data_IF_717447153440
#
_entry.id   IF_717447153440
#
_cell.length_a   1.000
_cell.length_b   1.000
_cell.length_c   1.000
_cell.angle_alpha   90.00
_cell.angle_beta   90.00
_cell.angle_gamma   90.00
#
_symmetry.space_group_name_H-M   'P 1'
#
loop_
_entity.id
_entity.type
_entity.pdbx_description
1 polymer ?
#
# COMPACT_ATOMS: atom_id res chain seq x y z
N UNK A 1 -42.13 0.25 -29.80
CA UNK A 1 -41.10 -0.77 -29.38
C UNK A 1 -39.97 -0.60 -29.48
N UNK A 2 -39.02 -0.77 -27.96
CA UNK A 2 -37.60 -0.40 -27.40
C UNK A 2 -36.73 -1.27 -27.87
N UNK A 3 -35.70 -1.40 -28.72
CA UNK A 3 -34.82 -2.78 -28.71
C UNK A 3 -34.01 -2.61 -27.26
N UNK A 4 -33.85 -4.00 -26.89
CA UNK A 4 -33.62 -4.64 -25.59
C UNK A 4 -31.98 -4.57 -25.86
N UNK A 5 -31.08 -3.86 -26.07
CA UNK A 5 -29.31 -3.56 -25.60
C UNK A 5 -29.30 -4.04 -24.57
N UNK A 6 -28.74 -5.52 -24.53
CA UNK A 6 -28.47 -6.43 -23.58
C UNK A 6 -26.40 -6.09 -23.48
N UNK A 7 -26.47 -5.08 -22.11
CA UNK A 7 -25.35 -4.78 -21.27
C UNK A 7 -25.21 -5.68 -20.50
N UNK A 8 -23.98 -6.92 -20.85
CA UNK A 8 -23.56 -7.58 -19.62
C UNK A 8 -22.56 -6.71 -18.60
N UNK A 9 -23.15 -6.37 -17.64
CA UNK A 9 -21.96 -5.81 -16.45
C UNK A 9 -22.33 -6.75 -15.34
N UNK A 10 -21.04 -7.51 -15.13
CA UNK A 10 -20.55 -8.39 -14.31
C UNK A 10 -20.99 -7.85 -12.63
N UNK A 11 -21.00 -8.16 -11.49
CA UNK A 11 -21.09 -8.35 -10.41
C UNK A 11 -20.14 -7.84 -9.85
N UNK A 12 -18.83 -6.67 -8.84
CA UNK A 12 -18.24 -6.66 -8.09
C UNK A 12 -18.93 -6.33 -6.56
N UNK A 13 -19.29 -7.39 -5.85
CA UNK A 13 -18.97 -6.69 -4.57
C UNK A 13 -18.21 -7.73 -3.48
N UNK A 14 -17.50 -6.96 -2.66
CA UNK A 14 -17.16 -7.46 -1.17
C UNK A 14 -15.74 -6.58 -0.77
N UNK A 15 -16.50 -5.72 0.46
CA UNK A 15 -16.05 -5.92 1.88
C UNK A 15 -14.63 -6.56 2.33
N UNK A 16 -14.10 -5.45 3.15
CA UNK A 16 -13.35 -5.83 4.25
C UNK A 16 -13.39 -4.48 5.26
N UNK A 17 -13.68 -5.08 6.31
CA UNK A 17 -13.78 -4.65 7.79
C UNK A 17 -12.43 -3.99 8.40
N UNK A 18 -12.67 -2.48 8.54
CA UNK A 18 -11.46 -2.07 9.58
C UNK A 18 -11.36 -2.09 11.04
N UNK A 19 -11.00 -3.69 11.55
CA UNK A 19 -10.91 -3.58 13.20
C UNK A 19 -9.75 -2.53 13.57
N UNK A 20 -10.53 -1.84 14.43
CA UNK A 20 -9.23 -0.66 15.36
C UNK A 20 -9.95 -0.81 16.70
N UNK A 21 -9.30 -1.28 18.04
CA UNK A 21 -9.03 -1.04 19.03
C UNK A 21 -7.58 -1.32 20.26
N UNK A 22 -7.34 -0.60 21.36
CA UNK A 22 -6.29 -0.16 22.03
C UNK A 22 -6.06 -0.76 23.47
N UNK A 23 -4.70 -0.28 23.63
CA UNK A 23 -4.25 -0.03 25.01
C UNK A 23 -4.40 -0.69 26.56
N UNK A 24 -3.29 -0.94 26.80
CA UNK A 24 -2.84 -1.04 28.80
C UNK A 24 -1.70 -0.42 28.67
N UNK A 25 -0.75 0.33 29.26
CA UNK A 25 -1.01 0.78 30.61
C UNK A 25 0.13 -0.15 31.47
N UNK A 26 1.12 1.11 31.95
CA UNK A 26 2.57 0.68 32.95
C UNK A 26 1.95 0.07 34.62
N UNK A 27 3.04 -0.80 35.02
CA UNK A 27 3.02 -0.15 36.67
C UNK A 27 4.12 -0.70 37.18
N UNK A 28 4.39 0.13 38.04
CA UNK A 28 5.22 1.12 39.04
C UNK A 28 5.34 0.28 40.23
N UNK A 29 6.74 -0.11 40.67
CA UNK A 29 6.54 -0.45 42.20
C UNK A 29 7.91 -0.17 42.69
N UNK A 30 7.90 1.17 43.46
CA UNK A 30 9.06 1.03 44.06
C UNK A 30 9.10 -0.22 45.72
N UNK A 31 10.57 -0.44 46.08
CA UNK A 31 10.60 -0.79 47.15
C UNK A 31 12.44 -0.52 48.00
N UNK A 32 12.11 0.18 48.77
CA UNK A 32 13.50 1.17 49.57
C UNK A 32 13.70 0.00 50.45
N UNK A 33 14.93 -0.79 51.08
CA UNK A 33 15.77 -1.56 51.86
C UNK A 33 17.21 -0.82 52.18
N UNK A 34 17.51 -0.75 53.29
CA UNK A 34 18.76 -0.64 53.26
C UNK A 34 19.65 -1.37 54.16
N UNK A 35 21.06 -0.84 54.03
CA UNK A 35 22.58 -1.34 54.76
C UNK A 35 23.06 -2.94 54.70
N UNK A 36 24.51 -2.79 54.31
CA UNK A 36 25.22 -3.17 54.94
C UNK A 36 26.06 -4.07 54.30
N UNK A 37 27.37 -3.35 53.64
CA UNK A 37 28.59 -3.65 53.07
C UNK A 37 29.24 -4.79 53.66
N UNK A 38 29.12 -5.95 52.75
CA UNK A 38 30.47 -6.98 53.13
C UNK A 38 31.09 -7.11 51.93
N UNK A 39 32.35 -7.03 52.02
CA UNK A 39 33.68 -7.52 50.83
C UNK A 39 33.68 -9.21 50.84
N UNK A 40 33.29 -9.64 49.48
CA UNK A 40 33.43 -11.01 49.10
C UNK A 40 33.87 -10.51 47.66
N UNK A 41 35.20 -10.74 47.16
CA UNK A 41 35.61 -10.99 46.01
C UNK A 41 35.23 -12.33 45.54
N UNK A 42 34.41 -12.37 44.86
CA UNK A 42 34.14 -14.04 43.68
C UNK A 42 33.48 -13.81 42.67
N UNK A 43 34.59 -13.60 41.52
CA UNK A 43 34.52 -13.62 39.98
C UNK A 43 33.14 -12.94 39.01
N UNK A 44 34.19 -12.44 38.46
CA UNK A 44 33.23 -11.64 37.27
C UNK A 44 32.54 -12.71 36.34
N UNK A 45 31.40 -13.31 36.70
CA UNK A 45 30.38 -14.53 35.92
C UNK A 45 30.38 -13.44 34.74
N UNK A 46 31.19 -13.41 33.86
CA UNK A 46 30.76 -13.19 32.42
C UNK A 46 29.50 -13.89 31.22
N UNK A 47 28.89 -13.46 30.61
CA UNK A 47 28.37 -14.38 29.41
C UNK A 47 26.88 -15.03 29.00
N UNK A 48 26.06 -15.03 30.68
CA UNK A 48 24.76 -15.60 30.28
C UNK A 48 23.91 -14.75 29.64
N UNK A 49 24.14 -13.30 30.86
CA UNK A 49 22.75 -11.74 30.15
C UNK A 49 23.40 -12.12 28.91
N UNK A 50 24.76 -11.51 28.63
CA UNK A 50 25.36 -11.13 27.64
C UNK A 50 24.98 -11.79 26.11
N UNK A 51 25.17 -13.21 26.06
CA UNK A 51 24.54 -14.06 25.61
C UNK A 51 23.54 -14.14 24.93
N UNK A 52 22.39 -14.38 25.84
CA UNK A 52 20.80 -14.22 26.17
C UNK A 52 20.07 -13.18 25.46
N UNK A 53 20.92 -11.85 25.69
CA UNK A 53 20.83 -10.40 25.12
C UNK A 53 21.07 -10.75 23.50
N UNK A 54 22.21 -11.32 23.18
CA UNK A 54 22.61 -11.56 21.61
C UNK A 54 21.23 -12.08 20.63
N UNK A 55 21.08 -13.64 21.46
CA UNK A 55 19.91 -14.27 20.51
C UNK A 55 18.71 -13.50 20.47
N UNK A 56 18.15 -13.04 21.60
CA UNK A 56 17.03 -12.14 21.98
C UNK A 56 16.76 -11.24 20.78
N UNK A 57 17.87 -10.37 20.54
CA UNK A 57 18.14 -9.66 19.59
C UNK A 57 18.19 -9.75 18.01
N UNK A 58 18.97 -11.21 17.89
CA UNK A 58 19.17 -12.01 16.57
C UNK A 58 17.91 -11.99 15.98
N UNK A 59 16.79 -13.19 17.14
CA UNK A 59 15.58 -13.29 17.03
C UNK A 59 14.77 -12.47 16.82
N UNK A 60 14.61 -11.18 17.49
CA UNK A 60 13.74 -10.11 16.62
C UNK A 60 14.17 -9.60 15.63
N UNK A 61 15.40 -9.04 14.96
CA UNK A 61 15.78 -8.53 13.56
C UNK A 61 14.93 -9.71 12.66
N UNK A 62 15.35 -11.29 13.00
CA UNK A 62 15.29 -11.86 11.82
C UNK A 62 13.66 -12.08 11.86
N UNK A 63 12.93 -12.01 12.64
CA UNK A 63 11.42 -11.62 12.91
C UNK A 63 10.97 -10.32 11.78
N UNK A 64 11.65 -9.43 12.50
CA UNK A 64 11.02 -8.08 12.00
C UNK A 64 11.69 -8.17 10.20
N UNK A 65 12.44 -9.01 9.71
CA UNK A 65 13.43 -9.06 8.11
C UNK A 65 12.01 -10.09 7.51
N UNK A 66 11.56 -10.87 8.57
CA UNK A 66 10.37 -11.95 8.19
C UNK A 66 9.41 -11.49 7.89
N UNK A 67 9.02 -10.55 8.40
CA UNK A 67 7.55 -9.84 8.26
C UNK A 67 7.65 -9.25 7.15
N UNK A 68 8.67 -8.45 6.69
CA UNK A 68 8.87 -7.52 5.54
C UNK A 68 8.74 -8.37 4.62
N UNK A 69 9.89 -9.57 4.56
CA UNK A 69 9.37 -10.53 3.21
C UNK A 69 8.28 -11.56 3.14
N UNK A 70 7.79 -11.30 3.82
CA UNK A 70 6.00 -11.88 3.91
C UNK A 70 5.19 -10.85 3.03
N UNK A 71 5.32 -9.68 3.84
CA UNK A 71 4.88 -7.78 3.02
C UNK A 71 4.91 -8.33 1.75
N UNK A 72 6.11 -8.15 1.30
CA UNK A 72 6.71 -7.96 -0.26
C UNK A 72 6.14 -9.20 -1.19
N UNK A 73 6.62 -10.48 -0.85
CA UNK A 73 5.38 -11.42 -1.13
C UNK A 73 3.86 -11.50 -1.42
N UNK A 74 3.36 -10.71 -0.10
CA UNK A 74 2.05 -10.60 -0.75
C UNK A 74 1.65 -9.49 -1.84
N UNK A 75 2.80 -8.36 -1.71
CA UNK A 75 2.56 -7.30 -2.79
C UNK A 75 3.36 -7.55 -4.20
N UNK A 76 4.08 -9.12 -4.24
CA UNK A 76 4.65 -9.50 -5.33
C UNK A 76 3.22 -9.99 -6.32
N UNK A 77 2.44 -11.14 -4.92
CA UNK A 77 1.33 -11.81 -5.67
C UNK A 77 0.05 -10.94 -5.99
N UNK A 78 -0.17 -9.90 -4.85
CA UNK A 78 -0.81 -8.30 -5.87
C UNK A 78 -0.70 -8.10 -7.06
N UNK A 79 0.48 -7.82 -7.66
CA UNK A 79 1.20 -7.64 -8.51
C UNK A 79 0.65 -8.40 -9.81
N UNK A 80 1.18 -9.82 -9.55
CA UNK A 80 0.74 -10.70 -10.69
C UNK A 80 -0.38 -10.99 -10.72
N UNK A 81 -1.40 -11.32 -9.56
CA UNK A 81 -2.95 -11.24 -9.37
C UNK A 81 -3.87 -10.02 -10.34
N UNK A 82 -3.27 -8.94 -10.90
CA UNK A 82 -3.92 -7.74 -11.19
C UNK A 82 -4.22 -7.91 -12.42
N UNK A 83 -5.36 -7.57 -13.41
CA UNK A 83 -5.67 -8.16 -14.33
C UNK A 83 -5.87 -6.76 -15.32
N UNK A 84 -5.76 -5.55 -14.06
CA UNK A 84 -5.73 -3.99 -14.68
C UNK A 84 -4.88 -3.51 -14.84
N UNK A 85 -3.76 -4.05 -14.16
CA UNK A 85 -2.24 -3.13 -13.95
C UNK A 85 -1.89 -3.22 -15.55
N UNK A 86 -1.07 -2.35 -15.65
CA UNK A 86 -0.53 -1.91 -17.05
C UNK A 86 0.67 -2.61 -17.60
N UNK A 87 1.65 -3.45 -18.41
CA UNK A 87 2.45 -3.56 -18.90
C UNK A 87 3.82 -3.29 -18.00
N UNK A 88 3.97 -1.75 -18.56
CA UNK A 88 5.07 -1.05 -17.84
C UNK A 88 4.85 -0.96 -16.16
N UNK A 89 3.78 -0.82 -15.82
CA UNK A 89 3.83 -0.91 -13.74
C UNK A 89 3.62 -1.89 -13.43
N UNK A 90 3.26 -3.29 -14.38
CA UNK A 90 3.77 -4.40 -13.69
C UNK A 90 5.43 -4.90 -13.50
N UNK A 91 5.97 -4.33 -14.84
CA UNK A 91 7.29 -4.52 -14.85
C UNK A 91 7.96 -3.62 -13.96
N UNK A 92 7.70 -2.57 -13.66
CA UNK A 92 8.37 -1.33 -12.78
C UNK A 92 7.83 -2.15 -11.16
N UNK A 93 7.16 -2.62 -11.19
CA UNK A 93 6.87 -3.06 -9.78
C UNK A 93 7.15 -4.68 -9.37
N UNK A 94 7.12 -5.38 -10.32
CA UNK A 94 8.04 -6.87 -10.22
C UNK A 94 9.31 -6.48 -9.96
N UNK A 95 10.43 -5.34 -10.73
CA UNK A 95 12.23 -5.28 -10.44
C UNK A 95 11.79 -4.93 -9.32
N UNK A 96 11.34 -4.10 -8.45
CA UNK A 96 11.03 -3.00 -7.61
C UNK A 96 11.33 -4.09 -5.97
N UNK A 97 10.53 -5.21 -6.29
CA UNK A 97 9.56 -5.62 -5.17
C UNK A 97 10.09 -7.34 -5.31
N UNK A 98 10.87 -7.39 -6.64
CA UNK A 98 11.36 -9.20 -7.05
C UNK A 98 12.44 -9.43 -6.10
N UNK A 99 12.89 -11.05 -6.16
CA UNK A 99 13.38 -11.59 -5.04
C UNK A 99 15.34 -11.90 -6.14
N UNK A 100 15.40 -10.66 -6.84
CA UNK A 100 16.86 -9.96 -7.63
C UNK A 100 17.63 -9.56 -6.64
N UNK A 101 18.93 -9.81 -6.59
CA UNK A 101 20.01 -8.95 -5.47
C UNK A 101 19.85 -7.33 -5.51
N UNK A 102 19.05 -6.79 -6.36
CA UNK A 102 18.32 -5.72 -6.40
C UNK A 102 17.28 -5.16 -6.46
N UNK A 103 16.21 -6.09 -5.91
CA UNK A 103 15.04 -6.27 -5.34
C UNK A 103 15.09 -6.25 -3.71
N UNK A 104 13.58 -5.63 -3.78
CA UNK A 104 13.67 -5.42 -1.95
C UNK A 104 13.65 -7.08 -0.93
N UNK A 105 12.98 -7.98 -2.01
CA UNK A 105 12.81 -9.11 -1.23
C UNK A 105 14.38 -10.14 -1.34
N UNK A 106 14.81 -10.20 -2.37
CA UNK A 106 16.43 -10.50 -2.75
C UNK A 106 17.33 -9.42 -1.58
N UNK A 107 17.39 -8.44 -1.39
CA UNK A 107 17.75 -7.83 -0.24
C UNK A 107 17.77 -8.26 0.94
N UNK A 108 16.63 -8.50 1.36
CA UNK A 108 15.96 -8.89 2.42
C UNK A 108 16.28 -10.07 2.94
N UNK A 109 16.04 -11.15 1.92
CA UNK A 109 17.05 -13.08 2.10
C UNK A 109 18.60 -12.73 2.05
N UNK A 110 19.44 -11.74 1.37
CA UNK A 110 20.31 -11.88 1.57
C UNK A 110 20.90 -11.39 3.22
N UNK A 111 20.21 -10.17 3.47
CA UNK A 111 20.23 -9.80 5.14
C UNK A 111 19.89 -10.70 5.91
N UNK A 112 18.28 -11.13 6.05
CA UNK A 112 18.33 -12.50 6.70
C UNK A 112 19.33 -13.63 6.98
N UNK A 113 20.06 -14.18 5.68
CA UNK A 113 21.57 -15.03 5.78
C UNK A 113 22.11 -14.42 6.60
N UNK A 114 22.69 -13.68 6.43
CA UNK A 114 23.96 -12.80 7.25
C UNK A 114 23.50 -12.68 8.34
N UNK A 115 22.38 -12.17 9.15
CA UNK A 115 21.94 -11.89 10.65
C UNK A 115 21.75 -13.51 10.99
N UNK A 116 22.05 -14.30 10.75
CA UNK A 116 21.26 -15.91 11.11
C UNK A 116 23.02 -16.15 11.04
N UNK A 117 23.81 -15.61 10.36
CA UNK A 117 25.44 -15.63 11.16
C UNK A 117 25.86 -14.80 11.71
N UNK A 118 25.38 -13.91 12.43
CA UNK A 118 26.55 -13.21 12.83
C UNK A 118 26.55 -14.07 14.46
N UNK A 119 27.70 -13.16 14.98
CA UNK A 119 28.09 -13.92 16.28
C UNK A 119 28.61 -12.84 17.38
N UNK A 120 28.17 -11.73 16.90
CA UNK A 120 28.42 -10.47 17.87
C UNK A 120 27.42 -9.22 17.62
N UNK A 121 27.18 -8.59 18.80
CA UNK A 121 26.12 -7.79 18.86
C UNK A 121 26.85 -6.42 18.16
N UNK A 122 28.15 -6.49 17.73
CA UNK A 122 28.95 -4.92 16.79
C UNK A 122 27.96 -5.56 14.86
N UNK A 123 28.54 -7.34 14.61
CA UNK A 123 27.56 -7.29 13.43
C UNK A 123 26.32 -7.55 12.92
N UNK A 124 25.49 -7.55 14.57
CA UNK A 124 23.93 -7.26 14.16
C UNK A 124 23.52 -6.19 13.92
N UNK A 125 24.20 -5.10 14.71
CA UNK A 125 23.81 -3.77 14.42
C UNK A 125 24.33 -3.25 13.26
N UNK A 126 25.65 -3.73 12.90
CA UNK A 126 25.25 -3.21 11.10
C UNK A 126 24.64 -3.34 10.34
N UNK A 127 24.67 -4.81 10.53
CA UNK A 127 23.46 -5.27 9.17
C UNK A 127 21.92 -4.65 9.71
N UNK A 128 21.90 -4.44 11.17
CA UNK A 128 20.19 -3.64 11.26
C UNK A 128 20.39 -1.93 10.33
N UNK A 129 21.76 -1.57 10.70
CA UNK A 129 22.00 -0.38 10.01
C UNK A 129 22.21 -0.47 8.78
N UNK A 130 22.28 -1.38 7.86
CA UNK A 130 22.65 -1.30 6.53
C UNK A 130 21.24 -1.60 5.52
N UNK A 131 20.26 -2.24 6.48
CA UNK A 131 19.31 -2.96 5.27
C UNK A 131 18.03 -1.93 5.82
N UNK A 132 17.67 -1.68 7.11
CA UNK A 132 15.96 -1.20 7.52
C UNK A 132 16.37 0.17 6.73
N UNK A 133 17.04 1.34 6.82
CA UNK A 133 16.62 2.23 6.27
C UNK A 133 17.03 2.55 4.89
N UNK A 134 16.99 2.07 3.85
CA UNK A 134 16.90 1.47 2.65
C UNK A 134 15.93 0.66 2.08
N UNK A 135 15.35 0.05 2.80
CA UNK A 135 13.74 -0.88 2.80
C UNK A 135 12.81 -0.47 3.47
N UNK A 136 12.29 0.35 3.08
CA UNK A 136 11.14 1.43 3.50
C UNK A 136 9.46 0.62 2.84
N UNK A 137 9.91 -1.16 3.05
CA UNK A 137 8.92 -1.92 2.96
C UNK A 137 7.56 -0.97 3.10
N UNK A 138 7.02 -0.67 4.27
CA UNK A 138 5.99 -0.31 4.86
C UNK A 138 5.24 1.32 4.09
N UNK A 139 6.31 1.91 4.56
CA UNK A 139 6.14 3.64 4.08
C UNK A 139 6.21 4.12 2.76
N UNK A 140 7.11 3.25 1.64
CA UNK A 140 7.00 3.48 0.56
C UNK A 140 6.85 2.56 -0.98
N UNK A 141 7.24 1.43 -0.30
CA UNK A 141 7.10 0.37 -1.49
C UNK A 141 5.90 -0.48 -1.45
N UNK A 142 5.46 -0.53 -0.23
CA UNK A 142 3.62 -0.91 -0.27
C UNK A 142 2.69 0.20 -0.58
N UNK A 143 2.71 1.25 -0.49
CA UNK A 143 2.28 2.82 -0.67
C UNK A 143 2.27 2.19 -2.56
N UNK A 144 3.85 2.48 -2.87
CA UNK A 144 3.34 2.59 -4.06
C UNK A 144 3.28 1.38 -4.93
N UNK A 145 3.20 0.19 -4.88
CA UNK A 145 2.42 -1.05 -5.10
C UNK A 145 1.01 -0.57 -5.22
N UNK A 146 0.88 -0.25 -4.32
CA UNK A 146 -1.22 -0.31 -3.44
C UNK A 146 -1.38 0.45 -4.54
N UNK A 147 -0.83 2.34 -4.22
CA UNK A 147 -1.35 3.33 -5.25
C UNK A 147 -1.46 3.10 -6.77
N UNK A 148 -0.51 2.26 -7.21
CA UNK A 148 -0.32 2.10 -8.60
C UNK A 148 -1.17 1.40 -9.46
N UNK A 149 -1.35 0.14 -8.51
CA UNK A 149 -2.73 -0.68 -8.60
C UNK A 149 -3.98 -0.54 -8.92
N UNK A 150 -4.21 0.45 -7.65
CA UNK A 150 -5.60 1.24 -7.66
C UNK A 150 -5.79 1.84 -9.09
N UNK A 151 -4.96 2.81 -9.12
CA UNK A 151 -4.46 4.20 -10.12
C UNK A 151 -5.06 3.46 -11.45
N UNK A 152 -4.60 2.31 -11.89
CA UNK A 152 -4.58 1.31 -13.08
C UNK A 152 -5.88 1.03 -12.71
N UNK A 153 -6.39 0.49 -11.91
CA UNK A 153 -7.86 0.05 -11.90
C UNK A 153 -9.14 1.13 -12.38
N UNK A 154 -8.96 2.45 -11.29
CA UNK A 154 -9.87 3.24 -11.84
C UNK A 154 -9.17 3.97 -13.51
N UNK A 155 -8.18 4.21 -14.14
CA UNK A 155 -7.47 3.86 -15.63
C UNK A 155 -8.82 3.42 -16.28
N UNK A 156 -9.12 1.77 -15.92
CA UNK A 156 -9.46 1.23 -16.83
C UNK A 156 -10.67 1.40 -16.79
N UNK A 157 -11.41 1.22 -15.45
CA UNK A 157 -12.82 1.75 -15.17
C UNK A 157 -13.17 2.72 -16.32
N UNK A 158 -12.55 4.17 -16.12
CA UNK A 158 -12.81 5.21 -16.33
C UNK A 158 -12.85 5.29 -18.04
N UNK A 159 -11.77 4.20 -18.74
CA UNK A 159 -12.13 3.57 -19.74
C UNK A 159 -12.99 3.35 -20.82
N UNK A 160 -13.89 2.28 -19.35
CA UNK A 160 -14.72 1.45 -20.17
C UNK A 160 -15.84 2.61 -19.76
N UNK A 161 -16.35 3.58 -18.64
CA UNK A 161 -17.22 4.48 -18.82
C UNK A 161 -17.23 5.32 -20.06
N UNK A 162 -15.96 5.79 -20.65
CA UNK A 162 -15.63 6.58 -21.79
C UNK A 162 -16.06 5.74 -23.25
N UNK A 163 -15.63 4.03 -23.17
CA UNK A 163 -16.58 3.57 -24.21
C UNK A 163 -17.62 3.25 -24.27
N UNK A 164 -18.54 3.45 -23.29
CA UNK A 164 -20.27 3.11 -23.56
C UNK A 164 -20.56 4.71 -23.38
N UNK A 165 -20.09 6.32 -23.50
CA UNK A 165 -20.37 7.35 -23.25
C UNK A 165 -21.76 7.50 -24.57
N UNK A 166 -21.02 6.99 -25.83
CA UNK A 166 -22.02 7.20 -26.74
C UNK A 166 -23.29 6.63 -26.91
N UNK A 167 -23.48 5.61 -25.93
CA UNK A 167 -24.33 4.76 -25.92
C UNK A 167 -25.37 5.20 -24.31
N UNK A 168 -25.06 5.59 -23.75
CA UNK A 168 -25.69 6.69 -22.99
C UNK A 168 -26.21 8.02 -23.50
N UNK A 169 -25.70 8.70 -24.64
CA UNK A 169 -25.84 9.91 -24.91
C UNK A 169 -27.13 10.09 -25.66
N UNK A 170 -27.12 8.37 -26.60
CA UNK A 170 -28.46 7.72 -27.49
C UNK A 170 -29.71 8.23 -26.39
N UNK A 171 -29.79 7.14 -25.30
CA UNK A 171 -30.06 6.52 -24.24
C UNK A 171 -30.67 8.11 -23.46
N UNK A 172 -30.20 9.14 -23.27
CA UNK A 172 -30.64 10.53 -22.39
C UNK A 172 -31.92 11.42 -24.08
N UNK A 173 -30.71 10.82 -25.42
CA UNK A 173 -32.01 11.69 -26.18
C UNK A 173 -33.28 11.15 -26.37
N UNK A 174 -33.13 9.43 -26.39
CA UNK A 174 -34.34 8.86 -26.34
C UNK A 174 -34.83 8.93 -25.33
N UNK A 175 -34.99 9.57 -24.03
CA UNK A 175 -35.70 9.54 -23.26
C UNK A 175 -36.35 11.02 -23.49
N UNK A 176 -35.94 11.78 -24.64
CA UNK A 176 -36.41 13.02 -24.83
C UNK A 176 -35.67 14.36 -24.18
N UNK A 177 -34.61 13.90 -23.88
CA UNK A 177 -33.91 15.15 -22.91
C UNK A 177 -34.55 15.53 -22.05
N UNK A 178 -34.56 14.63 -21.06
CA UNK A 178 -34.84 15.05 -19.55
C UNK A 178 -34.19 15.42 -18.86
N UNK A 179 -33.93 16.97 -18.22
CA UNK A 179 -33.14 17.46 -17.12
C UNK A 179 -32.40 16.70 -16.45
N UNK A 180 -32.99 15.57 -15.52
CA UNK A 180 -32.08 15.26 -14.80
C UNK A 180 -31.00 13.87 -15.55
N UNK A 181 -31.38 13.24 -16.78
CA UNK A 181 -30.39 12.59 -17.53
C UNK A 181 -29.48 13.35 -18.20
N UNK A 182 -29.92 14.93 -18.78
CA UNK A 182 -28.93 15.40 -19.30
C UNK A 182 -27.55 15.89 -17.91
N UNK A 183 -28.40 16.40 -17.09
CA UNK A 183 -27.18 16.83 -16.12
C UNK A 183 -26.55 15.53 -15.42
N UNK A 184 -27.19 14.71 -15.24
CA UNK A 184 -26.46 12.92 -14.85
C UNK A 184 -25.14 12.77 -16.10
N UNK A 185 -25.53 12.76 -17.20
CA UNK A 185 -24.57 12.89 -18.54
C UNK A 185 -23.75 13.73 -18.24
N UNK A 186 -23.87 15.43 -18.31
CA UNK A 186 -22.81 16.15 -18.17
C UNK A 186 -22.01 16.13 -17.08
N UNK A 187 -22.19 15.60 -15.81
CA UNK A 187 -21.55 15.24 -14.72
C UNK A 187 -20.52 14.07 -15.08
N UNK A 188 -20.68 13.16 -15.60
CA UNK A 188 -19.90 11.73 -16.55
C UNK A 188 -18.81 12.62 -17.45
N UNK A 189 -19.45 13.18 -17.97
CA UNK A 189 -18.20 14.03 -18.95
C UNK A 189 -16.97 14.63 -17.90
N UNK A 190 -17.72 15.02 -17.06
CA UNK A 190 -16.20 16.21 -15.84
C UNK A 190 -15.76 15.37 -15.05
N UNK A 191 -16.78 14.48 -14.67
CA UNK A 191 -15.81 13.44 -13.82
C UNK A 191 -14.64 12.55 -14.83
N UNK A 192 -14.93 12.14 -15.94
CA UNK A 192 -14.03 11.35 -16.70
C UNK A 192 -13.03 12.46 -17.13
N UNK A 193 -13.09 13.78 -16.91
CA UNK A 193 -11.83 14.74 -16.90
C UNK A 193 -11.23 14.78 -16.04
N UNK A 194 -11.97 14.88 -14.94
CA UNK A 194 -11.17 15.02 -13.49
C UNK A 194 -10.57 13.94 -13.05
N UNK A 195 -11.08 12.55 -13.33
CA UNK A 195 -10.45 11.58 -13.03
C UNK A 195 -8.98 11.06 -13.60
N UNK A 196 -9.11 11.47 -14.85
CA UNK A 196 -7.84 11.29 -15.95
C UNK A 196 -6.86 12.80 -15.65
N UNK A 197 -7.07 13.40 -15.17
CA UNK A 197 -6.02 14.52 -14.83
C UNK A 197 -5.83 13.81 -12.98
N UNK A 198 -6.24 13.90 -12.66
CA UNK A 198 -6.15 13.14 -11.12
C UNK A 198 -5.23 11.84 -11.27
N UNK A 199 -5.21 10.92 -12.41
CA UNK A 199 -4.63 9.76 -12.02
C UNK A 199 -3.32 10.59 -12.90
N UNK A 200 -2.82 11.16 -13.69
CA UNK A 200 -1.68 11.69 -14.29
C UNK A 200 -0.81 12.36 -13.12
N UNK A 201 -1.58 12.98 -12.22
CA UNK A 201 -0.69 13.83 -11.11
C UNK A 201 -0.53 12.88 -9.93
N UNK A 202 -1.06 11.39 -9.88
CA UNK A 202 -1.07 10.16 -9.42
C UNK A 202 0.47 9.62 -9.43
N UNK A 203 0.73 9.47 -10.64
CA UNK A 203 1.78 9.11 -11.43
C UNK A 203 2.78 9.52 -11.67
N UNK A 204 2.66 11.15 -11.96
CA UNK A 204 3.60 11.98 -10.95
C UNK A 204 4.24 12.16 -10.03
N UNK A 205 2.98 11.73 -8.40
CA UNK A 205 4.02 11.68 -7.74
C UNK A 205 4.67 10.22 -7.09
N UNK A 206 3.83 9.47 -7.78
CA UNK A 206 4.48 8.30 -7.69
C UNK A 206 5.81 8.06 -8.10
N UNK A 207 6.69 8.39 -9.30
CA UNK A 207 7.55 8.59 -9.65
C UNK A 207 8.77 9.32 -8.43
N UNK A 208 8.38 10.00 -7.64
CA UNK A 208 9.03 10.80 -6.72
C UNK A 208 9.51 9.93 -5.33
N UNK A 209 8.22 8.77 -5.45
CA UNK A 209 8.68 8.12 -4.52
C UNK A 209 9.43 7.27 -4.33
N UNK A 210 10.96 7.40 -3.27
CA UNK A 210 11.48 6.20 -3.11
C UNK A 210 12.21 6.93 -1.77
N UNK A 211 12.77 5.39 -1.46
CA UNK A 211 13.66 5.10 0.14
C UNK A 211 14.58 6.51 0.37
N UNK A 212 15.46 7.14 -0.80
CA UNK A 212 16.05 8.32 -0.11
C UNK A 212 15.19 9.49 -0.21
N UNK A 213 14.67 9.69 -0.85
CA UNK A 213 13.72 10.60 -0.68
C UNK A 213 12.88 10.75 0.66
N UNK A 214 12.11 9.82 0.97
CA UNK A 214 11.67 9.15 2.60
C UNK A 214 12.53 10.12 3.32
N UNK A 215 14.15 9.23 3.10
CA UNK A 215 15.35 9.48 4.26
C UNK A 215 15.73 10.98 4.02
N UNK A 216 15.82 11.96 3.07
CA UNK A 216 15.65 12.90 3.15
C UNK A 216 14.25 14.18 4.00
N UNK A 217 12.88 13.91 3.47
CA UNK A 217 12.29 14.43 3.58
C UNK A 217 10.95 13.06 4.45
N UNK A 218 10.68 12.33 5.56
CA UNK A 218 10.03 11.74 5.55
C UNK A 218 8.44 12.11 6.10
N UNK A 219 8.34 13.01 6.34
CA UNK A 219 6.97 13.87 6.93
C UNK A 219 6.69 14.47 5.82
N UNK A 220 7.10 15.12 4.50
CA UNK A 220 6.76 15.61 3.07
C UNK A 220 6.32 13.77 2.85
N UNK A 221 7.02 13.08 2.30
CA UNK A 221 6.70 11.87 1.84
C UNK A 221 5.16 11.30 2.63
N UNK A 222 5.51 10.98 3.56
CA UNK A 222 4.41 10.52 4.38
C UNK A 222 2.94 11.26 4.16
N UNK A 223 3.01 13.06 4.23
CA UNK A 223 2.13 13.64 3.55
C UNK A 223 1.20 13.49 2.26
N UNK A 224 2.85 13.18 1.25
CA UNK A 224 2.50 12.84 -0.13
C UNK A 224 0.93 11.36 -0.40
N UNK A 225 2.28 10.25 0.25
CA UNK A 225 1.43 9.44 -0.17
C UNK A 225 -0.26 9.52 0.87
N UNK A 226 -0.72 10.03 1.85
CA UNK A 226 -1.77 10.39 2.23
C UNK A 226 -2.75 11.24 0.95
N UNK A 227 -2.32 12.03 0.91
CA UNK A 227 -2.85 13.01 -0.63
C UNK A 227 -3.13 12.00 -1.62
N UNK A 228 -2.19 11.27 -2.20
CA UNK A 228 -2.68 10.44 -3.35
C UNK A 228 -3.60 9.32 -3.12
N UNK A 229 -3.66 8.87 -1.58
CA UNK A 229 -4.58 7.68 -1.20
C UNK A 229 -5.93 8.67 -1.03
N UNK A 230 -6.19 9.84 -0.74
CA UNK A 230 -7.24 10.59 -0.52
C UNK A 230 -8.10 11.06 -2.19
N UNK A 231 -6.70 11.10 -2.77
CA UNK A 231 -7.34 11.14 -4.74
C UNK A 231 -8.09 9.81 -5.25
N UNK A 232 -7.34 8.92 -4.88
CA UNK A 232 -7.67 7.40 -5.48
C UNK A 232 -9.06 7.18 -4.66
N UNK A 233 -9.27 7.24 -3.50
CA UNK A 233 -10.71 7.29 -2.66
C UNK A 233 -11.38 8.51 -3.25
N UNK A 234 -11.21 9.13 -3.87
CA UNK A 234 -12.26 9.95 -4.19
C UNK A 234 -12.88 9.49 -5.53
N UNK A 235 -11.67 9.39 -6.27
CA UNK A 235 -12.27 8.98 -7.85
C UNK A 235 -12.63 8.01 -8.05
N UNK A 236 -12.61 6.27 -6.77
CA UNK A 236 -13.13 5.31 -6.79
C UNK A 236 -14.97 5.94 -6.31
N UNK A 237 -14.59 6.73 -5.18
CA UNK A 237 -16.09 7.26 -5.02
C UNK A 237 -16.90 7.76 -6.52
N UNK A 238 -16.34 8.85 -6.96
CA UNK A 238 -16.90 9.36 -8.32
C UNK A 238 -17.43 8.24 -9.16
N UNK A 239 -16.26 6.91 -9.90
CA UNK A 239 -16.78 6.14 -10.44
C UNK A 239 -18.12 5.40 -10.26
N UNK A 240 -18.23 5.15 -8.92
CA UNK A 240 -19.30 4.80 -8.27
C UNK A 240 -20.33 5.51 -8.32
N UNK A 241 -20.76 6.53 -8.07
CA UNK A 241 -21.18 7.13 -8.61
C UNK A 241 -21.89 7.57 -10.16
N UNK A 242 -20.88 7.47 -11.00
CA UNK A 242 -21.02 7.74 -12.35
C UNK A 242 -21.54 6.48 -12.99
N UNK A 243 -21.00 5.10 -12.26
CA UNK A 243 -21.92 3.88 -12.49
C UNK A 243 -23.62 3.94 -12.17
N UNK A 244 -24.15 4.81 -10.75
CA UNK A 244 -25.26 5.01 -10.38
C UNK A 244 -25.99 5.97 -11.56
N UNK A 245 -25.38 6.83 -11.80
CA UNK A 245 -25.74 7.60 -12.77
C UNK A 245 -26.43 7.26 -14.41
N UNK A 246 -25.51 6.45 -14.80
CA UNK A 246 -25.21 5.45 -15.96
C UNK A 246 -26.63 4.57 -15.55
N UNK A 247 -27.06 3.73 -14.82
CA UNK A 247 -27.98 2.92 -14.21
C UNK A 247 -29.53 3.67 -14.10
N UNK A 248 -29.23 5.03 -13.58
CA UNK A 248 -30.30 5.87 -13.92
C UNK A 248 -30.62 6.18 -15.33
N UNK A 249 -30.08 6.59 -16.00
CA UNK A 249 -30.24 7.01 -17.24
C UNK A 249 -30.77 5.82 -17.84
N UNK A 250 -30.38 4.61 -18.44
CA UNK A 250 -30.75 3.55 -18.84
C UNK A 250 -31.39 2.36 -18.22
N UNK A 251 -31.75 2.82 -17.08
CA UNK A 251 -32.83 2.25 -16.12
C UNK A 251 -32.63 0.92 -16.48
N UNK A 252 -31.26 0.56 -16.22
CA UNK A 252 -30.75 -0.86 -15.86
C UNK A 252 -30.56 -1.04 -14.10
N UNK A 253 -31.36 -2.06 -13.63
CA UNK A 253 -31.26 -2.04 -11.82
C UNK A 253 -30.04 -3.50 -11.55
#
# INVERSE_FOLDING_TARGET
MRPKIAILLSTLATTSTIMFMPGVASATSSSAGTTTSSSSAINPSPTTNSAQNFTSAQSALETQIQDRISKLEGLSSKIASSTTLTPTDRTTLSALVGSSSTGDLGTLNATLTKVQSDTTMAELKADRTAVIPDLRVYVVVAPVVNITVTADKITYINSLITSIEPNVSTVVTDNGNSATDTTAYNQIQTNVTAITSSITNIDSELGSLTPSAFNANPTGIHSQVLSMWQSVKNDWATLKQDHQDIKTITGIA
#
